data_IF_583604696396
#
_entry.id   IF_583604696396
#
_cell.length_a   1.000
_cell.length_b   1.000
_cell.length_c   1.000
_cell.angle_alpha   90.00
_cell.angle_beta   90.00
_cell.angle_gamma   90.00
#
_symmetry.space_group_name_H-M   'P 1'
#
loop_
_entity.id
_entity.type
_entity.pdbx_description
1 polymer ?
#
# COMPACT_ATOMS: atom_id res chain seq x y z
N UNK A 1 2.63 25.63 -56.46
CA UNK A 1 1.72 26.17 -57.42
C UNK A 1 0.75 26.99 -57.24
N UNK A 2 0.94 28.83 -57.58
CA UNK A 2 -0.45 29.42 -57.27
C UNK A 2 -0.22 30.24 -57.75
N UNK A 3 0.13 31.01 -59.28
CA UNK A 3 0.86 32.02 -59.59
C UNK A 3 -0.73 33.12 -59.60
N UNK A 4 -0.16 34.37 -58.85
CA UNK A 4 -1.10 35.19 -59.33
C UNK A 4 0.30 36.31 -59.31
N UNK A 5 0.43 37.07 -60.63
CA UNK A 5 0.75 38.09 -61.61
C UNK A 5 0.03 39.07 -61.32
N UNK A 6 -0.02 40.47 -60.51
CA UNK A 6 -0.24 42.07 -60.97
C UNK A 6 0.35 42.62 -61.31
N UNK A 7 0.41 42.88 -63.05
CA UNK A 7 0.99 43.82 -64.16
C UNK A 7 0.67 45.61 -63.33
N UNK A 8 1.33 46.47 -63.38
CA UNK A 8 1.40 47.90 -63.97
C UNK A 8 2.55 48.29 -64.13
N UNK A 9 3.67 49.06 -64.47
CA UNK A 9 4.29 50.11 -64.48
C UNK A 9 3.73 51.27 -65.63
N UNK A 10 3.89 52.80 -65.19
CA UNK A 10 3.54 53.92 -65.79
C UNK A 10 4.14 53.74 -67.28
N UNK A 11 3.39 54.75 -67.85
CA UNK A 11 4.80 55.39 -69.09
C UNK A 11 3.45 56.78 -69.29
N UNK A 12 3.76 58.05 -68.52
CA UNK A 12 3.97 59.12 -69.32
C UNK A 12 4.21 59.58 -70.41
N UNK A 13 3.15 60.55 -70.35
CA UNK A 13 2.76 61.71 -71.69
C UNK A 13 3.06 62.92 -70.85
N UNK A 14 4.13 63.47 -71.27
CA UNK A 14 4.35 64.75 -70.93
C UNK A 14 3.02 65.78 -71.39
N UNK A 15 2.98 67.06 -70.62
CA UNK A 15 2.41 68.32 -70.93
C UNK A 15 3.48 69.39 -70.87
N UNK A 16 3.67 70.24 -72.15
CA UNK A 16 4.76 70.87 -71.91
C UNK A 16 3.84 72.54 -72.32
N UNK A 17 3.55 73.00 -71.05
CA UNK A 17 3.40 73.91 -71.22
C UNK A 17 3.97 75.41 -71.00
N UNK A 18 4.55 76.48 -71.88
CA UNK A 18 5.47 77.41 -72.12
C UNK A 18 5.39 78.58 -70.69
N UNK A 19 6.74 78.43 -70.06
CA UNK A 19 6.82 79.88 -69.31
C UNK A 19 7.58 81.20 -70.33
N UNK A 20 6.52 82.15 -70.42
CA UNK A 20 7.51 83.44 -70.64
C UNK A 20 8.67 83.87 -70.45
N UNK A 21 9.69 84.35 -71.21
CA UNK A 21 10.76 85.18 -71.19
C UNK A 21 10.47 86.51 -71.20
N UNK A 22 10.89 87.22 -70.45
CA UNK A 22 11.19 88.72 -70.60
C UNK A 22 11.79 89.06 -71.70
N UNK A 23 11.93 90.09 -72.18
CA UNK A 23 12.06 91.70 -71.92
C UNK A 23 11.63 92.28 -72.63
N UNK A 24 10.82 93.88 -72.53
CA UNK A 24 11.28 95.05 -73.93
C UNK A 24 10.54 96.04 -73.05
N UNK A 25 10.90 97.07 -72.06
CA UNK A 25 10.73 98.43 -71.47
C UNK A 25 10.19 99.87 -72.63
N UNK A 26 9.93 100.74 -72.34
CA UNK A 26 8.61 101.01 -72.04
C UNK A 26 8.00 102.48 -73.06
N UNK A 27 6.99 102.91 -72.66
CA UNK A 27 6.69 104.47 -72.79
C UNK A 27 5.25 104.69 -72.45
N UNK A 28 5.34 105.60 -71.29
CA UNK A 28 4.32 106.72 -71.47
C UNK A 28 2.85 106.35 -71.76
N UNK A 29 2.27 106.71 -69.91
CA UNK A 29 0.94 106.82 -70.22
C UNK A 29 0.01 107.30 -68.53
N UNK A 30 0.00 108.61 -68.69
CA UNK A 30 -1.06 109.36 -67.49
C UNK A 30 -1.46 109.14 -66.97
N UNK A 31 -2.37 108.81 -66.11
CA UNK A 31 -3.58 109.66 -65.29
C UNK A 31 -4.84 108.49 -65.29
N UNK A 32 -4.86 108.38 -64.61
CA UNK A 32 -6.54 108.47 -63.77
C UNK A 32 -6.90 107.87 -62.50
N UNK A 33 -7.20 108.79 -61.52
CA UNK A 33 -8.00 108.91 -60.38
C UNK A 33 -8.66 107.75 -60.32
N UNK A 34 -9.01 107.02 -59.56
CA UNK A 34 -10.07 105.90 -58.86
C UNK A 34 -9.62 104.88 -57.59
N UNK A 35 -10.07 104.85 -57.16
CA UNK A 35 -9.82 103.72 -56.03
C UNK A 35 -9.46 102.65 -56.49
N UNK A 36 -7.92 102.46 -56.06
CA UNK A 36 -7.25 101.66 -56.11
C UNK A 36 -7.54 100.24 -54.53
N UNK A 37 -8.27 99.26 -54.71
CA UNK A 37 -8.54 98.73 -53.76
C UNK A 37 -7.29 97.78 -53.78
N UNK A 38 -6.59 97.83 -53.17
CA UNK A 38 -5.17 97.07 -53.12
C UNK A 38 -5.33 95.14 -53.37
N UNK A 39 -5.55 94.75 -53.90
CA UNK A 39 -5.71 93.06 -53.33
C UNK A 39 -4.52 92.52 -53.38
N UNK A 40 -4.99 92.12 -52.03
CA UNK A 40 -3.75 91.60 -51.15
C UNK A 40 -3.90 90.10 -51.19
N UNK A 41 -5.12 89.47 -51.63
CA UNK A 41 -5.24 87.92 -51.60
C UNK A 41 -6.17 87.61 -50.52
N UNK A 42 -6.22 86.63 -49.95
CA UNK A 42 -7.20 85.95 -48.79
C UNK A 42 -6.47 86.30 -47.76
N UNK A 43 -5.21 85.89 -47.09
CA UNK A 43 -4.22 85.79 -46.57
C UNK A 43 -3.52 87.11 -45.52
N UNK A 44 -3.47 87.72 -46.47
CA UNK A 44 -2.83 89.38 -46.18
C UNK A 44 -3.88 90.65 -46.28
N UNK A 45 -3.66 91.60 -45.85
CA UNK A 45 -4.27 92.44 -46.04
C UNK A 45 -3.62 93.81 -45.72
N UNK A 46 -4.04 94.59 -47.06
CA UNK A 46 -3.28 96.18 -47.50
C UNK A 46 -3.08 97.12 -45.83
N UNK A 47 -1.57 97.59 -46.03
CA UNK A 47 -1.06 98.54 -45.04
C UNK A 47 -0.70 99.30 -45.81
N UNK A 48 -2.15 100.67 -45.17
CA UNK A 48 -2.01 101.79 -46.00
C UNK A 48 -0.33 102.34 -45.26
N UNK A 49 0.18 102.94 -44.33
CA UNK A 49 1.30 102.89 -43.75
C UNK A 49 2.43 102.74 -44.61
N UNK A 50 2.69 101.06 -44.25
CA UNK A 50 3.75 100.58 -45.28
C UNK A 50 3.63 100.30 -46.36
N UNK A 51 2.89 100.58 -47.28
CA UNK A 51 2.31 100.57 -48.99
C UNK A 51 2.75 98.98 -48.91
N UNK A 52 2.04 98.19 -48.37
CA UNK A 52 2.45 96.56 -48.76
C UNK A 52 1.40 95.90 -48.04
N UNK A 53 1.18 94.79 -49.21
CA UNK A 53 0.25 94.04 -48.21
C UNK A 53 0.93 93.22 -47.02
N UNK A 54 0.71 93.01 -46.17
CA UNK A 54 1.01 92.15 -44.92
C UNK A 54 -0.09 90.89 -44.62
N UNK A 55 0.69 89.92 -44.35
CA UNK A 55 0.36 88.90 -43.92
C UNK A 55 -0.30 89.10 -42.36
N UNK A 56 -1.80 87.87 -42.37
CA UNK A 56 -2.51 88.11 -41.31
C UNK A 56 -1.24 87.19 -39.90
N UNK A 57 -0.83 86.59 -40.60
CA UNK A 57 0.27 85.88 -39.39
C UNK A 57 1.52 86.13 -39.81
N UNK A 58 2.01 87.25 -38.72
CA UNK A 58 3.17 87.95 -38.43
C UNK A 58 4.84 86.87 -39.06
N UNK A 59 4.76 85.55 -38.90
CA UNK A 59 5.89 84.46 -39.91
C UNK A 59 5.87 84.19 -41.21
N UNK A 60 4.53 84.71 -41.69
CA UNK A 60 4.85 84.66 -43.01
C UNK A 60 4.76 85.88 -43.85
N UNK A 61 5.74 85.86 -44.41
CA UNK A 61 5.57 87.26 -45.99
C UNK A 61 4.81 87.16 -47.00
N UNK A 62 4.27 87.92 -47.68
CA UNK A 62 3.57 88.36 -48.37
C UNK A 62 4.23 87.76 -49.84
N UNK A 63 3.80 87.27 -50.42
CA UNK A 63 4.76 86.95 -52.00
C UNK A 63 3.93 87.28 -52.85
N UNK A 64 4.12 88.41 -53.60
CA UNK A 64 3.13 89.12 -54.45
C UNK A 64 3.09 88.47 -56.28
N UNK A 65 3.67 87.54 -56.25
CA UNK A 65 3.86 86.46 -57.44
C UNK A 65 2.60 85.78 -57.26
N UNK A 66 2.08 84.66 -56.28
CA UNK A 66 1.01 84.28 -56.21
C UNK A 66 -0.21 84.94 -55.49
N UNK A 67 0.03 86.07 -54.59
CA UNK A 67 -0.83 86.55 -53.92
C UNK A 67 -1.17 85.98 -52.28
N UNK A 68 -0.02 85.23 -52.28
CA UNK A 68 -0.49 84.73 -50.99
C UNK A 68 0.88 84.88 -49.97
N UNK A 69 0.65 83.82 -48.59
CA UNK A 69 1.55 84.37 -47.54
C UNK A 69 2.04 83.22 -47.15
N UNK A 70 3.61 83.00 -47.82
CA UNK A 70 4.42 82.26 -47.49
C UNK A 70 5.45 82.31 -46.43
N UNK A 71 5.89 80.81 -46.32
CA UNK A 71 7.29 81.13 -44.92
C UNK A 71 8.68 81.67 -46.19
N UNK A 72 9.38 82.57 -45.63
CA UNK A 72 10.40 83.32 -46.23
C UNK A 72 11.91 82.44 -46.24
N UNK A 73 12.52 82.46 -46.40
CA UNK A 73 14.48 81.79 -46.62
C UNK A 73 13.62 80.46 -46.62
N UNK A 74 13.57 79.68 -47.45
CA UNK A 74 13.60 78.34 -47.90
C UNK A 74 12.32 77.42 -46.58
N UNK A 75 11.93 77.93 -45.62
CA UNK A 75 11.25 77.52 -44.55
C UNK A 75 9.92 76.97 -45.22
N UNK A 76 9.16 76.03 -44.83
CA UNK A 76 7.38 75.27 -44.84
C UNK A 76 6.81 76.29 -43.76
N UNK A 77 5.91 76.26 -44.13
CA UNK A 77 4.39 76.28 -43.17
C UNK A 77 4.09 74.29 -42.23
N UNK A 78 4.67 74.47 -41.04
CA UNK A 78 3.89 73.58 -40.51
C UNK A 78 2.72 73.43 -39.39
N UNK A 79 2.09 73.89 -39.85
CA UNK A 79 0.59 74.39 -38.99
C UNK A 79 0.52 75.26 -38.03
N UNK A 80 1.85 75.61 -37.18
CA UNK A 80 2.10 76.54 -36.43
C UNK A 80 3.12 77.91 -36.42
N UNK A 81 4.02 76.77 -37.37
CA UNK A 81 5.29 77.89 -37.41
C UNK A 81 5.85 77.93 -38.69
N UNK A 82 6.56 78.56 -39.38
CA UNK A 82 7.55 78.77 -39.97
C UNK A 82 9.07 78.14 -39.41
N UNK A 83 8.91 76.77 -40.58
CA UNK A 83 10.30 75.75 -40.03
C UNK A 83 11.37 75.46 -41.14
N UNK A 84 12.36 74.85 -40.91
CA UNK A 84 12.76 74.07 -42.07
C UNK A 84 12.33 72.98 -42.67
N UNK A 85 11.82 72.07 -43.71
CA UNK A 85 11.53 71.09 -43.51
C UNK A 85 12.60 70.17 -43.67
N UNK A 86 12.69 68.89 -42.24
CA UNK A 86 13.57 68.09 -42.48
C UNK A 86 12.68 66.73 -42.00
N UNK A 87 12.02 66.45 -42.44
CA UNK A 87 10.73 65.68 -42.41
C UNK A 87 10.43 65.32 -41.03
N UNK A 88 10.07 63.86 -40.79
CA UNK A 88 9.36 63.86 -39.49
C UNK A 88 10.41 62.83 -38.69
N UNK A 89 11.62 62.72 -39.00
CA UNK A 89 12.77 61.75 -38.86
C UNK A 89 13.80 62.73 -37.74
N UNK A 90 13.78 63.74 -38.51
CA UNK A 90 15.00 64.89 -38.26
C UNK A 90 14.54 65.72 -37.22
N UNK A 91 15.41 67.36 -36.89
CA UNK A 91 14.88 68.24 -36.89
C UNK A 91 16.26 69.40 -37.17
N UNK A 92 15.69 70.40 -37.55
CA UNK A 92 16.46 71.66 -37.94
C UNK A 92 17.19 71.90 -36.82
N UNK A 93 18.95 72.07 -36.39
CA UNK A 93 19.76 72.33 -36.20
C UNK A 93 20.28 74.21 -36.28
N UNK A 94 19.70 74.75 -35.50
CA UNK A 94 20.13 76.45 -35.53
C UNK A 94 21.50 76.57 -35.71
N UNK A 95 22.43 76.16 -34.82
CA UNK A 95 23.97 76.48 -34.46
C UNK A 95 24.64 75.70 -36.23
N UNK A 96 23.81 74.09 -36.36
CA UNK A 96 24.63 73.57 -37.74
C UNK A 96 23.97 74.34 -39.34
N UNK A 97 23.42 75.08 -39.03
CA UNK A 97 22.53 75.32 -40.27
C UNK A 97 22.05 74.19 -41.11
N UNK A 98 21.38 73.23 -40.30
CA UNK A 98 21.36 71.65 -41.31
C UNK A 98 20.28 70.53 -40.39
N UNK A 99 19.76 70.30 -41.32
CA UNK A 99 18.82 68.94 -40.80
C UNK A 99 19.28 67.47 -40.09
N UNK A 100 19.24 67.58 -38.63
CA UNK A 100 20.10 66.81 -37.75
C UNK A 100 19.20 65.84 -37.55
N UNK A 101 18.98 64.23 -37.64
CA UNK A 101 18.52 63.18 -36.81
C UNK A 101 18.07 63.40 -35.25
N UNK A 102 16.62 63.24 -35.07
CA UNK A 102 16.39 62.79 -33.51
C UNK A 102 17.17 62.18 -33.21
N UNK A 103 17.02 60.88 -33.64
CA UNK A 103 17.89 59.62 -33.21
C UNK A 103 19.84 60.18 -33.40
N UNK A 104 20.15 59.48 -32.09
CA UNK A 104 21.40 60.31 -31.63
C UNK A 104 21.98 58.77 -32.60
N UNK A 105 23.25 58.92 -34.07
CA UNK A 105 23.93 57.92 -34.91
C UNK A 105 23.36 57.71 -36.17
N UNK A 106 21.88 57.89 -36.04
CA UNK A 106 21.12 58.04 -37.79
C UNK A 106 22.14 59.09 -38.73
N UNK A 107 22.62 58.76 -39.94
CA UNK A 107 22.56 59.93 -40.88
C UNK A 107 21.68 60.60 -41.82
N UNK A 108 21.40 61.83 -41.21
CA UNK A 108 20.18 62.36 -42.39
C UNK A 108 21.19 62.47 -43.90
N UNK A 109 19.68 62.06 -44.75
CA UNK A 109 19.64 62.58 -46.32
C UNK A 109 18.90 63.05 -46.23
N UNK A 110 19.38 64.34 -47.11
CA UNK A 110 18.73 65.67 -47.91
C UNK A 110 17.86 65.64 -48.80
N UNK A 111 17.94 64.43 -49.53
CA UNK A 111 17.09 64.44 -50.83
C UNK A 111 15.92 63.64 -50.56
N UNK A 112 16.20 62.29 -49.40
CA UNK A 112 15.22 61.34 -48.82
C UNK A 112 14.10 62.31 -47.79
N UNK A 113 15.02 62.91 -47.22
CA UNK A 113 14.21 63.78 -45.69
C UNK A 113 14.12 62.86 -44.71
N UNK A 114 15.28 61.99 -44.68
CA UNK A 114 14.82 60.44 -43.88
C UNK A 114 16.24 60.49 -43.18
N UNK A 115 16.24 59.45 -42.04
CA UNK A 115 17.14 59.20 -40.84
C UNK A 115 17.60 57.59 -40.95
N UNK A 116 18.92 57.62 -41.59
CA UNK A 116 19.07 55.84 -41.63
C UNK A 116 20.36 55.38 -40.89
N UNK A 117 20.67 54.39 -40.43
CA UNK A 117 22.06 53.89 -40.08
C UNK A 117 22.74 53.91 -41.18
N UNK A 118 24.13 54.05 -41.21
CA UNK A 118 25.06 53.50 -42.26
C UNK A 118 26.03 52.55 -41.74
N UNK A 119 26.75 52.17 -42.69
CA UNK A 119 28.25 51.31 -42.66
C UNK A 119 27.11 49.82 -42.32
N UNK A 120 26.10 49.75 -43.25
CA UNK A 120 25.32 48.20 -43.10
C UNK A 120 24.42 47.96 -41.78
N UNK A 121 24.50 49.21 -40.96
CA UNK A 121 23.86 48.48 -39.56
C UNK A 121 22.00 49.22 -39.49
N UNK A 122 21.73 48.43 -38.27
CA UNK A 122 20.61 49.23 -38.27
C UNK A 122 19.78 49.32 -37.07
N UNK A 123 18.62 49.72 -36.98
CA UNK A 123 18.08 50.37 -35.88
C UNK A 123 17.52 49.44 -34.85
N UNK A 124 18.24 49.33 -33.49
CA UNK A 124 17.45 48.16 -32.79
C UNK A 124 16.73 48.97 -32.26
N UNK A 125 16.20 50.51 -31.88
CA UNK A 125 15.34 51.05 -30.97
C UNK A 125 16.22 51.93 -29.95
N UNK A 126 17.56 51.59 -30.22
CA UNK A 126 18.27 52.67 -29.00
C UNK A 126 20.03 53.33 -29.59
N UNK A 127 20.00 52.36 -31.56
CA UNK A 127 21.50 52.72 -31.95
C UNK A 127 21.69 52.20 -32.79
N UNK A 128 22.60 52.71 -33.36
CA UNK A 128 22.33 51.67 -34.86
C UNK A 128 24.07 50.48 -34.78
N UNK A 129 22.92 49.65 -34.36
CA UNK A 129 23.96 48.36 -34.51
C UNK A 129 23.72 47.62 -35.93
N UNK A 130 24.66 46.46 -35.85
CA UNK A 130 24.78 45.26 -36.96
C UNK A 130 23.37 44.09 -36.50
N UNK A 131 23.10 43.95 -37.28
CA UNK A 131 21.76 42.75 -37.02
C UNK A 131 22.91 41.61 -37.38
N UNK A 132 22.74 40.89 -35.93
CA UNK A 132 23.42 39.51 -35.97
C UNK A 132 22.24 38.63 -35.27
N UNK A 133 20.90 38.96 -35.68
CA UNK A 133 19.86 38.12 -34.98
C UNK A 133 19.88 37.84 -33.58
N UNK A 134 19.16 37.02 -32.88
CA UNK A 134 18.99 36.94 -31.33
C UNK A 134 19.72 36.20 -30.19
N UNK A 135 20.93 35.83 -31.82
CA UNK A 135 21.16 34.58 -31.05
C UNK A 135 23.19 34.49 -31.05
N UNK A 136 23.12 35.73 -31.75
CA UNK A 136 24.75 35.84 -31.84
C UNK A 136 24.74 37.62 -31.71
N UNK A 137 25.91 37.68 -31.27
CA UNK A 137 26.47 39.07 -31.36
C UNK A 137 28.08 40.09 -32.01
N UNK A 138 27.75 41.24 -32.41
CA UNK A 138 28.99 41.37 -33.72
C UNK A 138 30.23 41.55 -32.86
N UNK A 139 31.20 41.04 -33.53
CA UNK A 139 32.73 41.38 -32.77
C UNK A 139 33.27 41.87 -33.53
N UNK A 140 33.60 43.57 -32.60
CA UNK A 140 34.32 44.54 -33.37
C UNK A 140 35.14 44.26 -33.88
N UNK A 141 36.58 43.09 -33.02
CA UNK A 141 37.63 42.59 -33.67
C UNK A 141 37.30 41.87 -34.89
N UNK A 142 37.16 41.04 -34.83
CA UNK A 142 36.47 40.07 -36.00
C UNK A 142 35.71 40.46 -36.76
N UNK A 143 35.36 41.54 -37.01
CA UNK A 143 34.43 42.60 -37.61
C UNK A 143 33.46 41.80 -37.74
N UNK A 144 32.49 40.49 -37.29
CA UNK A 144 31.86 39.38 -38.32
C UNK A 144 30.66 39.22 -36.61
N UNK A 145 29.35 38.29 -36.68
CA UNK A 145 28.73 38.41 -36.43
C UNK A 145 29.20 36.79 -35.07
N UNK A 146 29.21 36.71 -34.03
CA UNK A 146 29.90 35.92 -33.52
C UNK A 146 28.48 34.81 -32.37
N UNK A 147 28.41 33.91 -32.37
CA UNK A 147 27.94 33.38 -31.24
C UNK A 147 27.47 33.44 -30.25
N UNK A 148 26.96 33.70 -29.28
CA UNK A 148 26.90 34.01 -28.24
C UNK A 148 27.49 32.44 -27.48
N UNK A 149 26.73 32.20 -27.47
CA UNK A 149 26.87 30.27 -26.83
C UNK A 149 28.69 30.08 -27.96
N UNK A 150 29.34 29.62 -26.75
CA UNK A 150 30.51 28.52 -27.28
C UNK A 150 30.61 27.43 -28.31
N UNK A 151 30.76 27.85 -29.24
CA UNK A 151 30.84 26.25 -29.93
C UNK A 151 30.07 25.89 -30.92
N UNK A 152 28.70 27.15 -30.97
CA UNK A 152 28.03 27.22 -32.40
C UNK A 152 28.32 28.15 -33.25
N UNK A 153 28.61 27.78 -34.57
CA UNK A 153 28.45 28.14 -35.92
C UNK A 153 27.56 29.38 -36.09
N UNK A 154 27.78 30.68 -36.86
CA UNK A 154 26.77 31.78 -36.76
C UNK A 154 26.86 31.55 -38.21
N UNK A 155 25.51 31.04 -39.11
CA UNK A 155 24.99 31.14 -40.49
C UNK A 155 24.46 32.94 -40.96
N UNK A 156 25.59 33.75 -41.89
CA UNK A 156 24.81 34.74 -42.08
C UNK A 156 23.40 35.31 -43.14
N UNK A 157 23.24 33.39 -43.44
CA UNK A 157 22.30 33.85 -44.06
C UNK A 157 20.95 34.14 -43.08
N UNK A 158 20.71 32.99 -42.59
CA UNK A 158 19.20 33.09 -41.42
C UNK A 158 19.58 33.95 -40.25
N UNK A 159 20.72 34.48 -40.06
CA UNK A 159 21.10 34.94 -39.18
C UNK A 159 20.67 34.19 -37.62
N UNK A 160 21.42 32.93 -37.06
CA UNK A 160 21.26 31.53 -36.26
C UNK A 160 22.27 30.76 -36.14
N UNK A 161 22.60 30.61 -34.91
CA UNK A 161 23.40 29.76 -34.27
C UNK A 161 23.41 28.53 -33.91
N UNK A 162 24.47 27.34 -34.64
CA UNK A 162 23.73 25.79 -34.59
C UNK A 162 25.16 25.44 -34.46
N UNK A 163 24.40 24.14 -33.56
CA UNK A 163 26.07 23.21 -33.62
C UNK A 163 26.02 22.24 -35.14
N UNK A 164 27.32 22.28 -35.92
CA UNK A 164 27.40 21.83 -36.47
C UNK A 164 28.04 20.32 -36.72
N UNK A 165 28.05 19.34 -37.33
CA UNK A 165 28.99 17.63 -37.70
C UNK A 165 28.06 17.11 -36.91
N UNK A 166 26.47 17.22 -36.96
CA UNK A 166 25.50 16.77 -36.45
C UNK A 166 24.99 16.88 -34.97
N UNK A 167 25.81 17.54 -34.16
CA UNK A 167 25.72 17.43 -33.03
C UNK A 167 24.22 18.38 -32.63
N UNK A 168 23.87 18.35 -31.56
CA UNK A 168 23.04 19.59 -30.75
C UNK A 168 23.50 19.98 -29.43
N UNK A 169 22.96 21.07 -29.24
CA UNK A 169 23.00 22.23 -28.05
C UNK A 169 22.29 21.33 -26.74
N UNK A 170 22.97 20.65 -26.01
CA UNK A 170 22.95 20.28 -24.94
C UNK A 170 22.31 20.86 -23.47
N UNK A 171 22.74 22.61 -23.74
CA UNK A 171 22.74 23.83 -22.72
C UNK A 171 23.82 24.33 -22.30
N UNK A 172 24.97 23.74 -22.24
CA UNK A 172 26.30 24.34 -22.22
C UNK A 172 27.64 23.85 -23.31
N UNK A 173 27.19 22.87 -24.50
CA UNK A 173 27.82 23.20 -25.58
C UNK A 173 27.67 21.84 -26.63
N UNK A 174 27.82 21.48 -27.85
CA UNK A 174 27.47 20.82 -28.79
C UNK A 174 27.84 20.08 -28.57
N UNK A 175 27.30 19.05 -28.21
CA UNK A 175 27.66 17.24 -28.00
C UNK A 175 26.86 16.42 -28.76
N UNK A 176 27.40 15.27 -29.78
CA UNK A 176 26.69 14.45 -30.10
C UNK A 176 24.84 13.56 -29.10
N UNK A 177 24.03 13.59 -29.88
CA UNK A 177 22.58 13.35 -29.46
C UNK A 177 22.87 11.68 -29.19
N UNK A 178 22.87 11.10 -28.25
CA UNK A 178 22.91 9.80 -27.08
C UNK A 178 21.97 9.29 -26.37
N UNK A 179 21.55 10.24 -26.08
CA UNK A 179 20.29 10.11 -25.54
C UNK A 179 20.95 9.95 -23.99
N UNK A 180 20.15 9.17 -22.99
CA UNK A 180 20.42 9.29 -21.43
C UNK A 180 21.43 8.43 -20.90
N UNK A 181 20.79 6.71 -21.97
CA UNK A 181 22.05 5.79 -21.27
C UNK A 181 23.12 5.51 -22.18
N UNK A 182 23.42 6.43 -22.94
CA UNK A 182 24.90 6.28 -24.47
C UNK A 182 25.55 7.07 -23.58
N UNK A 183 26.87 7.23 -24.39
CA UNK A 183 27.56 8.77 -24.69
C UNK A 183 28.73 7.91 -26.06
N UNK A 184 28.51 9.62 -26.63
CA UNK A 184 29.36 9.58 -27.86
C UNK A 184 30.77 8.82 -27.39
N UNK A 185 31.58 7.93 -28.25
CA UNK A 185 32.72 7.65 -28.54
C UNK A 185 33.75 8.40 -29.55
N UNK A 186 34.48 8.73 -28.86
CA UNK A 186 35.59 9.87 -30.19
C UNK A 186 36.32 8.83 -31.09
N UNK A 187 36.55 7.40 -30.28
CA UNK A 187 37.74 6.67 -31.34
C UNK A 187 36.66 5.99 -32.36
N UNK A 188 35.52 5.30 -31.88
CA UNK A 188 34.55 4.38 -32.61
C UNK A 188 33.77 5.36 -33.70
N UNK A 189 33.65 6.42 -33.34
CA UNK A 189 32.96 7.51 -33.53
C UNK A 189 31.41 7.53 -34.10
N UNK A 190 30.90 6.69 -32.75
CA UNK A 190 29.25 5.94 -32.73
C UNK A 190 28.87 6.29 -30.98
N UNK A 191 27.86 6.55 -30.86
CA UNK A 191 27.06 6.20 -29.40
C UNK A 191 27.61 5.19 -29.01
N UNK A 192 28.10 4.75 -27.96
CA UNK A 192 27.93 3.75 -27.01
C UNK A 192 27.55 3.49 -25.82
N UNK A 193 27.12 2.53 -25.57
CA UNK A 193 26.02 2.06 -23.99
C UNK A 193 26.72 2.10 -22.85
N UNK A 194 26.61 3.17 -21.81
CA UNK A 194 27.45 2.89 -20.76
C UNK A 194 27.40 1.62 -19.73
N UNK A 195 26.35 1.13 -20.02
CA UNK A 195 26.44 -0.53 -19.65
C UNK A 195 26.87 -1.84 -20.55
N UNK A 196 27.85 -2.37 -20.15
CA UNK A 196 29.03 -3.12 -21.18
C UNK A 196 28.04 -4.54 -21.55
N UNK A 197 27.58 -4.66 -22.54
CA UNK A 197 26.73 -5.71 -23.06
C UNK A 197 25.55 -5.20 -23.54
N UNK A 198 25.17 -4.08 -23.40
CA UNK A 198 23.77 -3.66 -24.34
C UNK A 198 24.42 -3.18 -25.47
N UNK A 199 23.81 -3.16 -26.40
CA UNK A 199 23.46 -2.49 -28.03
C UNK A 199 22.52 -0.98 -27.78
N UNK A 200 23.14 -0.49 -28.75
CA UNK A 200 22.94 1.62 -28.62
C UNK A 200 21.77 1.04 -29.89
N UNK A 201 20.61 1.73 -29.67
CA UNK A 201 19.71 1.41 -31.15
C UNK A 201 19.73 3.16 -31.42
N UNK A 202 20.04 3.21 -32.82
CA UNK A 202 20.46 4.81 -33.09
C UNK A 202 19.01 5.76 -33.63
N UNK A 203 17.90 5.01 -34.05
CA UNK A 203 16.32 5.69 -33.74
C UNK A 203 15.96 5.61 -32.71
N UNK A 204 15.93 5.55 -31.62
CA UNK A 204 15.34 5.48 -30.30
C UNK A 204 16.33 5.62 -29.45
N UNK A 205 17.94 5.93 -29.54
CA UNK A 205 18.50 6.78 -29.08
C UNK A 205 18.91 5.88 -27.61
N UNK A 206 18.12 4.80 -27.38
CA UNK A 206 18.40 3.87 -26.48
C UNK A 206 19.11 2.58 -26.24
N UNK A 207 19.76 2.02 -25.07
CA UNK A 207 20.53 0.98 -24.66
C UNK A 207 19.62 -0.27 -24.32
N UNK A 208 19.67 -1.76 -24.99
CA UNK A 208 18.86 -2.60 -24.64
C UNK A 208 20.43 -3.57 -24.82
N UNK A 209 19.43 -4.92 -23.96
CA UNK A 209 19.83 -6.29 -24.03
C UNK A 209 19.38 -6.70 -25.67
N UNK A 210 20.46 -7.59 -26.75
CA UNK A 210 19.79 -8.23 -27.28
C UNK A 210 19.79 -9.80 -27.24
N UNK A 211 19.05 -10.40 -28.09
CA UNK A 211 18.79 -12.18 -27.80
C UNK A 211 17.86 -12.00 -26.92
N UNK A 212 17.08 -11.61 -26.31
CA UNK A 212 15.69 -11.38 -25.47
C UNK A 212 16.53 -11.86 -23.96
N UNK A 213 17.59 -11.20 -23.80
CA UNK A 213 18.40 -11.21 -22.84
C UNK A 213 17.47 -9.66 -21.78
N UNK A 214 17.68 -9.47 -20.86
CA UNK A 214 17.58 -8.77 -19.77
C UNK A 214 18.72 -7.99 -18.92
N UNK A 215 18.73 -6.71 -18.31
CA UNK A 215 19.52 -6.26 -17.96
C UNK A 215 19.46 -6.57 -16.16
N UNK A 216 19.67 -7.44 -15.35
CA UNK A 216 19.99 -7.83 -14.16
C UNK A 216 20.36 -7.31 -13.57
N UNK A 217 21.03 -5.94 -13.94
CA UNK A 217 21.90 -5.13 -12.98
C UNK A 217 23.14 -4.47 -13.35
N UNK A 218 24.19 -6.13 -13.48
CA UNK A 218 24.92 -6.00 -13.72
C UNK A 218 25.27 -6.27 -15.16
N UNK A 219 24.24 -6.98 -15.82
CA UNK A 219 24.89 -8.03 -17.47
C UNK A 219 23.76 -8.19 -17.63
N UNK A 220 23.72 -8.56 -19.17
CA UNK A 220 22.01 -8.90 -20.17
C UNK A 220 22.45 -10.58 -20.23
N UNK A 221 21.48 -10.94 -19.21
CA UNK A 221 21.23 -12.83 -19.29
C UNK A 221 19.89 -12.57 -19.61
N UNK A 222 19.83 -13.87 -19.37
CA UNK A 222 18.64 -14.93 -20.08
C UNK A 222 17.54 -14.62 -18.64
N UNK A 223 16.53 -14.14 -18.74
CA UNK A 223 15.39 -14.18 -17.13
C UNK A 223 14.58 -15.36 -17.32
N UNK A 224 15.23 -15.94 -16.46
CA UNK A 224 14.70 -17.64 -15.82
C UNK A 224 13.91 -17.14 -14.37
N UNK A 225 13.61 -16.30 -14.03
CA UNK A 225 13.74 -15.86 -12.40
C UNK A 225 13.93 -16.67 -11.87
N UNK A 226 13.21 -16.66 -10.23
CA UNK A 226 14.67 -17.06 -9.17
C UNK A 226 14.77 -18.28 -9.15
N UNK A 227 14.18 -18.92 -9.68
CA UNK A 227 13.79 -21.13 -9.43
C UNK A 227 15.05 -21.77 -10.56
N UNK A 228 14.92 -20.93 -11.65
CA UNK A 228 15.60 -21.57 -12.90
C UNK A 228 16.83 -21.14 -13.25
N UNK A 229 18.06 -21.21 -14.02
CA UNK A 229 18.69 -20.93 -14.51
C UNK A 229 18.82 -21.39 -16.23
N UNK A 230 19.57 -20.28 -16.74
CA UNK A 230 19.52 -20.74 -18.11
C UNK A 230 20.47 -21.74 -18.64
N UNK A 231 20.36 -22.80 -19.46
CA UNK A 231 21.42 -23.29 -19.99
C UNK A 231 21.21 -23.15 -21.26
N UNK A 232 22.88 -23.13 -21.01
CA UNK A 232 23.17 -22.78 -22.68
C UNK A 232 23.49 -23.97 -23.57
N UNK A 233 23.91 -25.19 -23.11
CA UNK A 233 23.46 -26.16 -23.85
C UNK A 233 22.43 -26.27 -24.59
N UNK A 234 21.13 -26.38 -23.77
CA UNK A 234 20.26 -26.68 -24.34
C UNK A 234 19.16 -25.38 -24.57
N UNK A 235 19.97 -24.58 -24.43
CA UNK A 235 19.59 -22.89 -24.95
C UNK A 235 18.10 -22.83 -24.29
N UNK A 236 18.01 -23.23 -23.36
CA UNK A 236 16.26 -22.84 -22.47
C UNK A 236 16.64 -22.68 -21.15
N UNK A 237 16.02 -22.35 -20.17
CA UNK A 237 15.90 -22.58 -18.99
C UNK A 237 15.51 -23.53 -18.08
N UNK A 238 16.31 -24.13 -17.30
CA UNK A 238 15.92 -25.06 -16.46
C UNK A 238 15.95 -25.38 -15.19
N UNK A 239 14.99 -25.68 -14.34
CA UNK A 239 14.85 -25.62 -13.12
C UNK A 239 15.56 -26.11 -11.90
N UNK A 240 16.14 -25.41 -11.01
CA UNK A 240 17.45 -25.87 -10.29
C UNK A 240 17.23 -27.03 -9.33
N UNK A 241 16.16 -27.28 -8.82
CA UNK A 241 15.49 -28.40 -8.03
C UNK A 241 15.28 -29.69 -9.54
N UNK A 242 15.32 -30.30 -9.52
CA UNK A 242 15.84 -31.62 -10.61
C UNK A 242 14.43 -32.09 -10.62
N UNK A 243 12.98 -32.59 -11.72
CA UNK A 243 12.32 -32.92 -11.66
C UNK A 243 10.71 -32.03 -11.71
N UNK A 244 10.97 -30.66 -11.37
CA UNK A 244 10.16 -29.93 -12.01
C UNK A 244 10.57 -29.43 -13.16
N UNK A 245 9.35 -29.17 -13.93
CA UNK A 245 8.54 -27.96 -14.97
C UNK A 245 9.26 -26.47 -14.78
N UNK A 246 9.55 -26.15 -15.69
CA UNK A 246 9.85 -24.76 -15.84
C UNK A 246 8.74 -24.38 -16.74
N UNK A 247 7.88 -23.34 -16.28
CA UNK A 247 7.02 -23.00 -17.37
C UNK A 247 7.50 -21.47 -17.71
N UNK A 248 7.60 -21.03 -19.17
CA UNK A 248 8.11 -19.78 -19.48
C UNK A 248 7.84 -18.27 -19.32
N UNK A 249 5.98 -18.65 -19.29
CA UNK A 249 4.77 -17.60 -19.50
C UNK A 249 5.47 -17.12 -17.88
N UNK A 250 5.32 -18.01 -16.70
CA UNK A 250 5.32 -17.56 -15.74
C UNK A 250 6.79 -17.22 -14.98
N UNK A 251 7.87 -17.79 -15.64
CA UNK A 251 9.00 -17.75 -15.16
C UNK A 251 8.94 -18.62 -13.99
N UNK A 252 8.49 -19.74 -13.54
CA UNK A 252 8.21 -20.27 -12.22
C UNK A 252 8.75 -21.86 -12.66
N UNK A 253 9.41 -22.62 -11.73
CA UNK A 253 9.59 -23.79 -11.28
C UNK A 253 8.04 -24.61 -10.60
N UNK A 254 7.48 -25.52 -11.19
CA UNK A 254 6.54 -26.01 -10.69
C UNK A 254 6.84 -28.00 -11.01
N UNK A 255 6.12 -28.47 -9.89
CA UNK A 255 5.89 -29.82 -10.01
C UNK A 255 4.73 -30.09 -11.17
N UNK A 256 4.28 -31.06 -12.06
CA UNK A 256 3.85 -31.49 -12.91
C UNK A 256 2.78 -32.97 -12.34
N UNK A 257 1.62 -32.80 -12.89
CA UNK A 257 0.76 -33.76 -12.78
C UNK A 257 0.47 -34.29 -11.53
N UNK A 258 -0.37 -33.04 -10.93
CA UNK A 258 -1.07 -32.64 -9.58
C UNK A 258 0.25 -32.99 -8.35
N UNK A 259 1.30 -33.01 -8.37
CA UNK A 259 2.31 -33.70 -7.54
C UNK A 259 3.01 -32.19 -7.08
N UNK A 260 3.75 -32.79 -5.42
CA UNK A 260 3.80 -30.86 -4.90
C UNK A 260 5.43 -31.37 -4.09
N UNK A 261 6.41 -29.88 -4.64
CA UNK A 261 7.38 -30.53 -4.10
C UNK A 261 7.31 -30.43 -2.47
N UNK A 262 7.58 -31.32 -2.07
CA UNK A 262 8.02 -32.79 -0.40
C UNK A 262 9.70 -31.61 0.11
N UNK A 263 10.36 -31.27 -0.42
CA UNK A 263 11.61 -30.42 -0.18
C UNK A 263 12.68 -30.97 -0.75
N UNK A 264 12.51 -32.11 -1.34
CA UNK A 264 13.47 -33.08 -2.17
C UNK A 264 12.88 -33.62 -3.35
N UNK A 265 12.14 -34.12 -3.66
CA UNK A 265 11.20 -34.45 -4.45
C UNK A 265 9.66 -33.68 -5.32
N UNK A 266 9.05 -34.22 -6.55
CA UNK A 266 7.96 -33.93 -6.74
C UNK A 266 7.14 -35.03 -6.49
N UNK A 267 6.44 -34.92 -5.48
CA UNK A 267 5.48 -36.20 -4.56
C UNK A 267 3.93 -35.77 -4.76
N UNK A 268 3.28 -37.01 -4.60
CA UNK A 268 1.54 -36.86 -4.87
C UNK A 268 1.58 -36.10 -2.98
N UNK A 269 0.59 -35.05 -3.25
CA UNK A 269 0.14 -34.73 -1.52
C UNK A 269 -0.60 -35.56 -0.39
N UNK A 270 -0.57 -36.07 0.07
CA UNK A 270 -1.10 -37.26 0.52
C UNK A 270 -1.76 -36.62 1.89
N UNK A 271 -0.99 -35.80 2.12
CA UNK A 271 -0.47 -35.35 3.62
C UNK A 271 -0.08 -36.34 5.01
N UNK A 272 -0.14 -35.45 6.01
CA UNK A 272 0.79 -36.59 7.32
C UNK A 272 0.47 -37.95 7.34
N UNK A 273 -0.83 -38.67 7.04
CA UNK A 273 -1.25 -40.00 7.67
C UNK A 273 -1.22 -40.73 6.23
N UNK A 274 -1.29 -40.44 5.34
CA UNK A 274 -1.13 -41.07 4.63
C UNK A 274 0.30 -40.80 3.62
N UNK A 275 0.19 -42.49 2.42
CA UNK A 275 1.33 -42.29 1.64
C UNK A 275 0.77 -42.66 0.16
N UNK A 276 1.28 -42.35 -0.44
CA UNK A 276 0.77 -42.85 -2.19
C UNK A 276 1.21 -43.88 -2.58
N UNK A 277 -0.06 -44.57 -3.17
CA UNK A 277 0.15 -46.19 -3.73
C UNK A 277 0.16 -46.28 -4.86
N UNK A 278 1.42 -46.45 -5.59
CA UNK A 278 1.98 -46.46 -7.49
C UNK A 278 0.78 -47.40 -8.32
N UNK A 279 0.75 -48.67 -7.16
CA UNK A 279 -0.03 -49.82 -8.07
C UNK A 279 -1.78 -49.24 -7.87
N UNK A 280 -2.29 -48.65 -6.61
CA UNK A 280 -3.79 -48.27 -6.48
C UNK A 280 -3.78 -46.64 -7.40
N UNK A 281 -3.10 -46.15 -7.72
CA UNK A 281 -2.78 -44.84 -8.39
C UNK A 281 -3.93 -43.76 -7.31
N UNK A 282 -3.39 -44.26 -5.66
CA UNK A 282 -4.38 -43.30 -5.03
C UNK A 282 -3.21 -43.15 -3.06
N UNK A 283 -4.17 -42.18 -2.87
CA UNK A 283 -3.43 -42.13 -1.16
C UNK A 283 -4.28 -43.08 -0.53
N UNK A 284 -3.32 -43.90 -0.17
CA UNK A 284 -3.45 -44.44 1.04
C UNK A 284 -2.91 -44.37 2.60
N UNK A 285 -3.98 -44.94 3.22
CA UNK A 285 -3.16 -44.68 5.09
C UNK A 285 -2.44 -45.49 5.80
N UNK A 286 -1.16 -44.67 6.26
CA UNK A 286 -0.11 -45.45 6.88
C UNK A 286 -0.90 -46.62 7.95
N UNK A 287 -1.95 -46.29 8.92
CA UNK A 287 -2.42 -47.07 9.36
C UNK A 287 -3.14 -48.11 8.83
N UNK A 288 -3.61 -49.21 9.47
CA UNK A 288 -4.24 -50.28 8.51
C UNK A 288 -5.57 -50.13 9.18
N UNK A 289 -6.70 -50.30 8.70
CA UNK A 289 -8.03 -49.92 9.50
C UNK A 289 -8.85 -48.63 9.37
N UNK A 290 -7.98 -47.73 8.92
CA UNK A 290 -8.66 -46.50 8.51
C UNK A 290 -8.26 -45.88 7.10
N UNK A 291 -9.26 -45.66 6.62
CA UNK A 291 -9.57 -44.99 5.48
C UNK A 291 -9.60 -43.40 4.99
N UNK A 292 -8.88 -43.26 3.89
CA UNK A 292 -8.53 -41.80 3.37
C UNK A 292 -9.68 -41.00 3.22
N UNK A 293 -9.37 -40.09 3.28
CA UNK A 293 -10.49 -38.57 2.93
C UNK A 293 -9.70 -37.95 2.23
N UNK A 294 -10.01 -37.83 0.54
CA UNK A 294 -8.90 -37.05 -0.60
C UNK A 294 -9.16 -35.53 -0.04
N UNK A 295 -10.17 -35.07 0.71
CA UNK A 295 -10.87 -33.44 0.62
C UNK A 295 -10.05 -32.61 1.54
N UNK A 296 -9.80 -33.74 2.60
CA UNK A 296 -9.09 -33.63 4.04
C UNK A 296 -7.85 -33.57 4.31
N UNK A 297 -7.64 -34.23 3.17
CA UNK A 297 -6.07 -35.19 2.96
C UNK A 297 -5.86 -36.60 4.53
N UNK A 298 -7.04 -36.54 5.26
CA UNK A 298 -6.49 -36.84 6.74
C UNK A 298 -6.86 -38.64 6.56
N UNK A 299 -6.55 -39.58 7.51
CA UNK A 299 -6.45 -40.63 7.66
C UNK A 299 -7.62 -40.64 8.79
N UNK A 300 -8.78 -41.72 8.91
CA UNK A 300 -9.97 -41.64 10.29
C UNK A 300 -10.55 -43.31 10.31
N UNK A 301 -10.99 -43.00 11.20
CA UNK A 301 -11.69 -44.50 11.14
C UNK A 301 -13.41 -44.31 11.07
N UNK A 302 -13.42 -45.29 10.14
CA UNK A 302 -14.75 -45.46 9.57
C UNK A 302 -15.88 -45.93 10.25
N UNK A 303 -17.64 -45.32 10.16
CA UNK A 303 -18.96 -45.93 11.29
C UNK A 303 -18.48 -46.08 12.55
N UNK A 304 -18.21 -44.70 12.89
CA UNK A 304 -17.84 -44.28 14.48
C UNK A 304 -17.31 -44.90 15.20
N UNK A 305 -16.18 -45.73 14.98
CA UNK A 305 -15.20 -46.30 15.31
C UNK A 305 -14.27 -44.92 15.64
N UNK A 306 -13.13 -45.25 16.86
CA UNK A 306 -12.02 -44.69 16.89
C UNK A 306 -10.55 -45.14 17.38
N UNK A 307 -9.77 -44.91 17.09
CA UNK A 307 -8.44 -45.80 16.69
C UNK A 307 -8.01 -45.81 18.42
N UNK A 308 -7.70 -47.15 18.36
CA UNK A 308 -7.34 -47.74 19.74
C UNK A 308 -5.96 -47.55 20.08
N UNK A 309 -5.01 -47.46 19.10
CA UNK A 309 -3.68 -47.15 19.33
C UNK A 309 -3.05 -48.24 18.09
N UNK A 310 -4.07 -49.72 17.34
CA UNK A 310 -4.01 -50.76 16.85
C UNK A 310 -4.50 -51.05 15.60
N UNK A 311 -6.11 -50.84 15.97
CA UNK A 311 -7.34 -50.77 15.22
C UNK A 311 -8.33 -49.82 15.36
N UNK A 312 -8.93 -50.06 14.27
CA UNK A 312 -10.33 -48.90 14.37
C UNK A 312 -11.14 -49.83 15.39
N UNK A 313 -12.02 -49.35 16.11
CA UNK A 313 -12.43 -50.20 17.38
C UNK A 313 -13.57 -49.50 17.62
N UNK A 314 -14.99 -49.48 18.14
CA UNK A 314 -16.05 -48.73 19.25
C UNK A 314 -15.31 -48.58 20.58
N UNK A 315 -15.23 -47.28 20.85
CA UNK A 315 -14.87 -46.69 21.40
C UNK A 315 -16.27 -46.66 22.89
N UNK A 316 -16.47 -47.52 23.79
CA UNK A 316 -17.31 -48.09 24.53
C UNK A 316 -16.64 -47.43 26.09
N UNK A 317 -15.68 -46.69 26.35
CA UNK A 317 -15.42 -46.50 27.52
C UNK A 317 -14.57 -47.80 27.90
N UNK A 318 -14.10 -47.46 29.46
CA UNK A 318 -12.76 -48.41 30.10
C UNK A 318 -13.65 -49.47 30.72
N UNK A 319 -14.76 -49.31 30.90
CA UNK A 319 -15.60 -50.67 31.48
C UNK A 319 -16.79 -51.37 30.95
N UNK A 320 -16.56 -51.22 29.27
CA UNK A 320 -17.71 -51.75 28.61
C UNK A 320 -16.41 -52.32 27.09
N UNK A 321 -17.52 -53.15 26.51
CA UNK A 321 -16.64 -53.62 25.18
C UNK A 321 -18.31 -54.06 24.35
N UNK A 322 -17.24 -53.65 22.88
CA UNK A 322 -18.47 -53.74 21.71
C UNK A 322 -18.47 -55.73 21.62
N UNK A 323 -20.12 -55.51 21.70
CA UNK A 323 -20.35 -56.79 21.57
C UNK A 323 -20.96 -56.54 19.95
N UNK A 324 -20.30 -57.27 19.22
CA UNK A 324 -20.60 -57.39 17.71
C UNK A 324 -21.70 -58.66 17.34
N UNK A 325 -22.17 -59.26 18.04
CA UNK A 325 -23.93 -60.06 17.88
C UNK A 325 -24.73 -59.22 18.18
N UNK A 326 -24.60 -57.97 19.08
CA UNK A 326 -25.63 -57.05 19.56
C UNK A 326 -25.85 -56.02 19.25
N UNK A 327 -24.43 -55.38 18.20
CA UNK A 327 -23.98 -54.34 17.48
C UNK A 327 -24.09 -52.78 18.34
N UNK A 328 -23.74 -52.96 19.92
CA UNK A 328 -23.76 -52.35 20.65
C UNK A 328 -22.84 -52.42 21.83
N UNK A 329 -22.03 -51.15 22.60
CA UNK A 329 -21.57 -51.26 23.70
C UNK A 329 -22.31 -52.52 25.04
N UNK A 330 -21.34 -53.53 25.92
CA UNK A 330 -21.94 -53.72 26.97
C UNK A 330 -21.12 -54.13 27.83
N UNK A 331 -21.54 -53.45 29.05
CA UNK A 331 -20.62 -53.42 30.28
C UNK A 331 -19.68 -55.09 30.43
N UNK A 332 -18.58 -54.98 30.75
CA UNK A 332 -17.70 -55.75 31.01
C UNK A 332 -18.00 -57.13 32.44
N UNK A 333 -18.50 -55.87 33.41
CA UNK A 333 -18.99 -56.91 34.36
C UNK A 333 -20.96 -57.12 34.44
N UNK A 334 -20.64 -58.38 34.69
CA UNK A 334 -22.44 -58.64 34.70
C UNK A 334 -22.99 -57.90 35.51
N UNK A 335 -24.97 -57.54 35.43
CA UNK A 335 -25.71 -56.65 36.43
C UNK A 335 -25.38 -55.36 36.06
N UNK A 336 -24.66 -54.89 35.33
CA UNK A 336 -24.57 -53.77 35.19
C UNK A 336 -25.32 -52.92 33.56
N UNK A 337 -25.50 -51.68 33.97
CA UNK A 337 -26.31 -51.37 32.85
C UNK A 337 -25.14 -50.32 32.20
N UNK A 338 -25.23 -50.25 30.64
CA UNK A 338 -24.12 -49.06 29.83
C UNK A 338 -24.91 -48.36 29.60
N UNK A 339 -24.47 -47.19 29.92
CA UNK A 339 -25.03 -45.50 29.72
C UNK A 339 -24.35 -45.42 27.95
N UNK A 340 -25.27 -44.54 27.40
CA UNK A 340 -24.34 -44.72 25.81
C UNK A 340 -23.66 -43.24 25.52
N UNK A 341 -24.48 -42.42 26.66
CA UNK A 341 -24.22 -40.99 26.30
C UNK A 341 -22.33 -40.55 27.12
N UNK A 342 -22.39 -41.11 28.26
CA UNK A 342 -22.09 -41.11 29.07
C UNK A 342 -20.54 -41.83 28.97
N UNK A 343 -20.76 -43.14 27.99
CA UNK A 343 -19.60 -44.08 27.88
C UNK A 343 -19.20 -44.89 29.70
N UNK A 344 -20.09 -45.29 29.98
CA UNK A 344 -20.00 -45.70 32.28
C UNK A 344 -21.00 -46.98 31.82
N UNK A 345 -20.57 -47.78 32.82
CA UNK A 345 -21.24 -48.50 33.42
C UNK A 345 -21.82 -48.92 34.93
N UNK A 346 -22.98 -48.47 35.37
CA UNK A 346 -23.75 -48.43 36.41
C UNK A 346 -24.23 -49.29 36.97
N UNK A 347 -24.62 -49.68 38.34
CA UNK A 347 -25.80 -50.67 38.62
C UNK A 347 -27.25 -50.01 38.76
N UNK A 348 -27.37 -50.43 38.38
CA UNK A 348 -29.52 -49.48 38.21
C UNK A 348 -30.36 -50.11 38.84
N UNK A 349 -31.47 -48.75 39.42
CA UNK A 349 -32.44 -49.27 40.47
C UNK A 349 -31.60 -49.10 42.16
N UNK A 350 -30.77 -47.63 42.41
CA UNK A 350 -29.80 -47.23 43.29
C UNK A 350 -29.07 -48.25 43.85
N UNK A 351 -29.01 -49.42 43.48
CA UNK A 351 -28.03 -50.68 43.71
C UNK A 351 -26.59 -50.23 43.70
N UNK A 352 -25.84 -50.51 44.28
CA UNK A 352 -24.47 -50.82 44.33
C UNK A 352 -23.31 -51.58 43.87
N UNK A 353 -22.24 -51.49 43.53
CA UNK A 353 -21.40 -52.78 43.19
C UNK A 353 -20.81 -53.42 44.42
N UNK A 354 -21.37 -54.62 44.77
CA UNK A 354 -20.91 -55.25 45.86
C UNK A 354 -19.46 -55.86 45.72
N UNK A 355 -18.87 -55.96 44.81
CA UNK A 355 -17.84 -56.56 44.53
C UNK A 355 -17.82 -57.81 43.58
N UNK A 356 -19.16 -58.19 43.08
CA UNK A 356 -19.59 -59.33 42.54
C UNK A 356 -21.10 -59.16 41.73
N UNK A 357 -21.54 -58.20 42.08
CA UNK A 357 -23.17 -57.97 41.58
C UNK A 357 -23.61 -56.77 41.86
N UNK A 358 -24.14 -56.52 41.02
CA UNK A 358 -25.03 -55.19 41.79
C UNK A 358 -26.61 -55.37 42.77
N UNK A 359 -26.22 -55.05 43.99
CA UNK A 359 -26.97 -55.15 45.16
C UNK A 359 -27.25 -53.83 45.52
N UNK A 360 -28.61 -54.07 46.88
CA UNK A 360 -29.09 -53.08 47.76
C UNK A 360 -27.81 -52.84 48.45
N UNK A 361 -27.23 -51.72 48.61
CA UNK A 361 -26.14 -51.29 49.98
C UNK A 361 -26.92 -50.86 51.25
N UNK A 362 -27.15 -51.39 51.92
CA UNK A 362 -27.80 -52.11 53.52
C UNK A 362 -26.43 -52.32 54.42
N UNK A 363 -25.17 -51.58 54.33
CA UNK A 363 -24.35 -51.76 54.75
C UNK A 363 -23.23 -52.64 55.58
N UNK A 364 -22.25 -52.70 56.30
CA UNK A 364 -21.96 -54.49 56.76
C UNK A 364 -22.36 -55.49 57.59
N UNK A 365 -23.64 -54.93 58.35
CA UNK A 365 -24.02 -55.49 59.23
C UNK A 365 -25.48 -56.00 59.37
N UNK A 366 -26.31 -55.77 57.72
CA UNK A 366 -27.67 -55.97 57.31
C UNK A 366 -27.34 -56.53 55.96
N UNK A 367 -28.40 -56.99 55.31
CA UNK A 367 -28.78 -57.55 53.79
C UNK A 367 -30.17 -57.31 53.65
N UNK A 368 -30.02 -57.32 51.98
CA UNK A 368 -31.17 -56.65 51.55
C UNK A 368 -32.43 -58.14 51.23
N UNK A 369 -33.30 -58.12 52.01
CA UNK A 369 -34.29 -59.63 52.57
C UNK A 369 -35.05 -58.70 50.68
N UNK A 370 -35.26 -59.82 49.72
CA UNK A 370 -35.95 -59.74 48.67
C UNK A 370 -37.14 -60.32 49.01
N UNK A 371 -37.37 -60.59 50.02
CA UNK A 371 -38.81 -61.67 50.76
C UNK A 371 -39.43 -59.78 51.62
N UNK A 372 -38.68 -59.16 52.38
CA UNK A 372 -39.78 -58.14 53.13
C UNK A 372 -39.07 -56.78 52.34
N UNK A 373 -38.51 -56.60 50.89
CA UNK A 373 -38.52 -55.67 50.15
C UNK A 373 -37.36 -54.55 51.04
N UNK A 374 -36.62 -55.03 51.89
CA UNK A 374 -36.01 -54.00 52.78
C UNK A 374 -34.75 -54.63 53.57
N UNK A 375 -33.33 -53.60 53.47
CA UNK A 375 -32.56 -54.23 54.51
C UNK A 375 -33.03 -54.22 55.76
N UNK A 376 -32.63 -55.74 55.88
CA UNK A 376 -32.73 -56.28 57.41
C UNK A 376 -31.66 -56.73 58.06
N UNK A 377 -31.29 -57.12 59.58
CA UNK A 377 -30.00 -57.35 60.25
C UNK A 377 -29.94 -58.54 59.89
N UNK A 378 -28.57 -58.99 59.68
CA UNK A 378 -28.19 -60.30 59.55
C UNK A 378 -27.78 -60.90 60.96
N UNK A 379 -28.24 -60.13 62.42
CA UNK A 379 -28.24 -60.60 63.79
C UNK A 379 -29.49 -60.27 64.19
N UNK A 380 -30.08 -61.82 64.24
CA UNK A 380 -31.85 -61.53 64.74
C UNK A 380 -32.18 -60.83 66.37
N UNK A 381 -33.09 -60.04 66.28
CA UNK A 381 -33.47 -59.00 67.60
C UNK A 381 -32.86 -57.64 67.42
N UNK A 382 -32.27 -57.40 66.05
CA UNK A 382 -31.58 -56.10 66.06
C UNK A 382 -32.50 -55.21 64.95
N UNK A 383 -32.81 -54.14 65.22
CA UNK A 383 -33.10 -53.53 64.20
C UNK A 383 -32.40 -52.27 63.39
N UNK A 384 -32.52 -52.42 62.16
CA UNK A 384 -32.27 -52.02 61.44
C UNK A 384 -32.55 -50.32 60.93
N UNK A 385 -31.35 -49.55 61.44
CA UNK A 385 -31.80 -47.67 61.11
C UNK A 385 -31.25 -47.27 59.53
N UNK A 386 -32.20 -47.28 58.84
CA UNK A 386 -32.43 -46.62 57.27
C UNK A 386 -30.76 -45.68 56.89
N UNK A 387 -31.05 -44.65 57.57
CA UNK A 387 -30.41 -43.22 57.13
C UNK A 387 -28.78 -44.08 58.10
N UNK A 388 -28.42 -44.55 58.77
CA UNK A 388 -27.31 -44.79 59.06
C UNK A 388 -26.67 -46.16 58.57
N UNK A 389 -27.53 -46.89 58.26
CA UNK A 389 -27.67 -48.32 57.68
C UNK A 389 -26.47 -49.22 58.42
N UNK A 390 -27.10 -48.86 59.93
CA UNK A 390 -26.79 -49.84 60.99
C UNK A 390 -27.33 -50.79 61.84
N UNK A 391 -26.91 -51.69 62.52
CA UNK A 391 -28.14 -52.49 63.15
C UNK A 391 -27.52 -52.53 64.58
N UNK A 392 -28.60 -52.38 65.37
CA UNK A 392 -28.80 -51.80 66.90
C UNK A 392 -30.00 -52.73 67.77
N UNK A 393 -29.51 -53.37 68.76
CA UNK A 393 -30.52 -53.39 69.54
C UNK A 393 -31.29 -52.41 69.99
N UNK A 394 -32.91 -52.62 70.25
CA UNK A 394 -33.99 -51.94 70.43
C UNK A 394 -33.72 -51.33 71.56
N UNK A 395 -34.34 -50.56 72.39
CA UNK A 395 -34.32 -49.63 74.10
C UNK A 395 -33.67 -50.00 74.64
N UNK A 396 -32.20 -49.51 74.40
CA UNK A 396 -31.15 -49.55 74.86
C UNK A 396 -30.30 -50.86 75.62
N UNK A 397 -30.45 -51.84 75.15
CA UNK A 397 -30.26 -52.89 75.09
C UNK A 397 -28.83 -53.35 74.37
N UNK A 398 -27.98 -54.50 74.63
CA UNK A 398 -26.50 -54.36 73.97
C UNK A 398 -26.57 -55.87 73.96
N UNK A 399 -25.79 -56.13 72.47
CA UNK A 399 -25.77 -57.58 71.99
C UNK A 399 -24.44 -58.59 72.77
N UNK A 400 -24.78 -59.11 73.00
CA UNK A 400 -24.28 -60.21 74.72
C UNK A 400 -23.29 -61.70 73.10
N UNK A 401 -23.39 -60.84 71.87
CA UNK A 401 -23.07 -62.61 71.14
C UNK A 401 -24.10 -63.29 70.47
N UNK A 402 -25.22 -63.51 71.54
CA UNK A 402 -25.62 -64.09 70.90
C UNK A 402 -27.84 -63.47 70.22
N UNK A 403 -27.55 -62.41 71.49
CA UNK A 403 -29.34 -61.87 71.62
C UNK A 403 -28.96 -60.13 71.85
N UNK A 404 -29.99 -59.61 72.05
CA UNK A 404 -29.97 -58.05 72.86
C UNK A 404 -30.64 -58.55 74.16
N UNK A 405 -29.66 -58.41 75.03
CA UNK A 405 -30.04 -58.30 76.15
C UNK A 405 -29.56 -57.05 77.38
N UNK A 406 -30.51 -56.64 78.27
CA UNK A 406 -30.58 -55.56 78.98
C UNK A 406 -29.40 -55.13 79.47
N UNK A 407 -28.62 -54.07 79.48
CA UNK A 407 -27.46 -53.10 79.69
C UNK A 407 -27.03 -53.48 81.53
N UNK A 408 -26.44 -54.69 81.83
CA UNK A 408 -26.06 -54.69 83.11
C UNK A 408 -25.27 -53.61 83.91
N UNK A 409 -24.48 -52.85 83.61
CA UNK A 409 -23.46 -52.16 83.81
C UNK A 409 -22.08 -53.03 83.62
N UNK A 410 -20.74 -52.60 84.37
CA UNK A 410 -19.42 -53.20 84.42
C UNK A 410 -19.33 -54.54 85.02
N UNK A 411 -20.04 -54.53 86.08
CA UNK A 411 -19.61 -55.80 87.15
C UNK A 411 -20.85 -56.54 87.39
N UNK A 412 -21.51 -56.65 86.09
CA UNK A 412 -22.70 -57.52 86.50
C UNK A 412 -23.32 -58.13 84.94
N UNK A 413 -23.46 -59.06 84.94
CA UNK A 413 -23.84 -59.93 83.69
C UNK A 413 -25.19 -60.40 83.73
N UNK A 414 -26.33 -59.95 82.82
CA UNK A 414 -27.46 -60.88 82.41
C UNK A 414 -27.49 -61.97 82.70
N UNK A 415 -28.31 -62.83 83.40
CA UNK A 415 -28.04 -64.04 84.05
C UNK A 415 -29.78 -64.62 83.11
N UNK A 416 -29.40 -65.39 82.08
CA UNK A 416 -31.23 -66.06 81.36
C UNK A 416 -31.57 -67.04 82.08
N UNK A 417 -30.87 -67.50 83.05
CA UNK A 417 -32.11 -67.94 83.92
C UNK A 417 -32.77 -67.33 84.86
N UNK A 418 -32.54 -66.34 85.71
CA UNK A 418 -33.22 -65.73 86.07
C UNK A 418 -33.90 -64.58 85.33
N UNK A 419 -33.16 -64.30 84.52
CA UNK A 419 -33.97 -63.64 83.53
C UNK A 419 -33.63 -61.64 83.75
N UNK A 420 -32.96 -61.68 84.90
CA UNK A 420 -31.96 -60.16 85.62
C UNK A 420 -30.57 -59.87 85.74
N UNK A 421 -30.05 -59.04 85.54
CA UNK A 421 -28.56 -58.68 86.23
C UNK A 421 -28.25 -59.39 86.90
N UNK A 422 -27.12 -60.22 87.40
CA UNK A 422 -26.65 -60.81 88.78
C UNK A 422 -25.09 -60.08 88.40
N UNK A 423 -24.52 -59.64 90.07
CA UNK A 423 -23.17 -59.56 89.91
C UNK A 423 -22.55 -60.74 89.95
N UNK A 424 -21.32 -60.51 89.17
CA UNK A 424 -20.39 -61.37 88.96
C UNK A 424 -19.48 -61.51 89.97
N UNK A 425 -19.31 -60.86 91.14
CA UNK A 425 -18.86 -61.55 92.56
C UNK A 425 -19.88 -61.77 93.59
N UNK A 426 -19.16 -63.01 94.21
CA UNK A 426 -20.20 -63.51 94.78
C UNK A 426 -20.21 -62.87 96.18
N UNK A 427 -21.25 -62.34 96.48
CA UNK A 427 -22.26 -61.89 98.05
C UNK A 427 -22.43 -60.30 97.43
N UNK A 428 -22.00 -59.89 96.26
CA UNK A 428 -22.68 -58.80 95.85
C UNK A 428 -24.22 -58.83 95.90
N UNK A 429 -24.91 -57.54 95.50
CA UNK A 429 -26.37 -57.42 95.40
C UNK A 429 -26.19 -56.25 93.93
N UNK A 430 -27.10 -56.53 92.95
CA UNK A 430 -27.13 -56.13 91.98
C UNK A 430 -28.48 -55.08 92.28
N UNK A 431 -27.93 -53.65 91.85
CA UNK A 431 -29.14 -52.46 91.82
C UNK A 431 -29.44 -52.22 90.76
N UNK A 432 -30.67 -52.50 90.58
CA UNK A 432 -31.55 -52.42 88.89
C UNK A 432 -30.80 -50.79 88.55
N UNK A 433 -31.59 -49.90 89.73
CA UNK A 433 -32.00 -48.22 89.28
C UNK A 433 -30.23 -47.69 89.22
N UNK A 434 -29.33 -48.00 90.20
CA UNK A 434 -27.60 -47.40 89.64
C UNK A 434 -26.90 -48.77 88.36
N UNK A 435 -27.44 -49.16 88.25
CA UNK A 435 -26.65 -50.49 87.35
C UNK A 435 -25.81 -51.06 87.90
N UNK A 436 -25.23 -51.38 89.21
CA UNK A 436 -24.48 -51.58 90.03
C UNK A 436 -24.07 -52.56 90.91
N UNK A 437 -23.54 -53.28 91.33
CA UNK A 437 -23.32 -54.07 92.56
C UNK A 437 -23.00 -54.01 93.29
N UNK A 438 -23.79 -53.87 94.71
CA UNK A 438 -23.22 -53.42 95.79
C UNK A 438 -23.55 -54.38 97.05
N UNK A 439 -22.84 -54.46 98.35
CA UNK A 439 -22.89 -55.21 99.48
C UNK A 439 -24.16 -54.80 99.83
N UNK A 440 -25.01 -55.96 100.51
CA UNK A 440 -26.13 -55.91 101.14
C UNK A 440 -26.05 -55.35 102.67
N UNK A 441 -27.06 -53.84 103.14
CA UNK A 441 -26.99 -53.29 103.74
C UNK A 441 -26.05 -53.47 105.21
N UNK A 442 -25.75 -52.71 105.65
CA UNK A 442 -24.63 -53.06 107.14
C UNK A 442 -23.04 -54.10 106.64
N UNK A 443 -22.95 -54.35 105.35
CA UNK A 443 -21.53 -54.56 104.86
C UNK A 443 -21.12 -54.11 104.16
N UNK A 444 -19.47 -54.16 104.02
CA UNK A 444 -18.45 -53.11 103.23
C UNK A 444 -17.64 -54.04 102.26
N UNK A 445 -17.98 -53.54 101.29
CA UNK A 445 -16.75 -54.76 100.32
C UNK A 445 -15.59 -54.59 100.53
N UNK A 446 -14.94 -55.74 101.12
CA UNK A 446 -13.27 -55.55 100.95
C UNK A 446 -12.39 -56.60 99.98
N UNK A 447 -11.80 -55.65 99.18
CA UNK A 447 -11.28 -55.66 97.68
C UNK A 447 -10.47 -56.76 97.80
N UNK A 448 -9.65 -57.26 99.19
CA UNK A 448 -8.52 -57.83 99.65
C UNK A 448 -9.28 -59.36 99.70
N UNK A 449 -10.13 -59.70 100.28
CA UNK A 449 -11.05 -61.06 100.58
C UNK A 449 -12.26 -61.27 98.96
N UNK A 450 -12.21 -60.32 98.39
CA UNK A 450 -13.50 -60.35 96.89
C UNK A 450 -14.97 -60.41 97.75
N UNK A 451 -14.83 -60.43 99.06
CA UNK A 451 -16.07 -60.58 99.66
C UNK A 451 -16.57 -59.33 100.55
N UNK A 452 -17.86 -59.27 100.31
CA UNK A 452 -18.54 -58.13 101.66
C UNK A 452 -18.63 -58.91 103.22
N UNK A 453 -17.63 -58.07 103.93
CA UNK A 453 -17.70 -57.98 105.50
C UNK A 453 -18.08 -57.24 106.11
N UNK A 454 -18.32 -57.41 107.80
CA UNK A 454 -19.07 -56.56 108.40
C UNK A 454 -18.00 -55.82 108.89
N UNK A 455 -18.32 -54.77 108.95
CA UNK A 455 -16.97 -53.45 109.07
C UNK A 455 -16.82 -53.40 110.65
N UNK A 456 -15.98 -53.32 111.31
CA UNK A 456 -15.64 -53.48 113.11
C UNK A 456 -15.49 -51.98 113.36
N UNK A 457 -16.57 -51.55 113.96
CA UNK A 457 -16.24 -50.58 115.35
C UNK A 457 -17.83 -49.39 114.55
N UNK A 458 -18.51 -49.11 115.69
CA UNK A 458 -18.13 -48.91 117.50
C UNK A 458 -19.52 -49.41 117.77
N UNK A 459 -19.51 -49.85 118.84
CA UNK A 459 -20.50 -49.77 120.20
C UNK A 459 -20.89 -48.59 120.22
#
# INVERSE_FOLDING_TARGET
MLLKQFLLPALFSFSVTAGPVAEADPEGGLAARGDYAVNCGKDASWNAYARQCICKNEQLKFVQRTLTCGCADGKTWNGHKCAYDCGKDASYDDYGKTCVCRDQGKQFDGKSKTCSCTGGKTWNGHDCAYDCGKDASYDDYGKTCVCRDQGKQFDGKSKTCSCTGGKTWNGHDCAYDCGKDASYNDYDKKCVCRDQGKHFDDKSKTCSCTDGKTWNGRECAHDCGKDASYNDYDKQCVCRDQGKHFDDKSKTCSCTDGKTWNGHECAHDCGKDASFNDKLGKCVCTKQDQSYDQYSKTCSCTGGKAWDGHKCSYDCGKDASFNDKLGKCVCTKQDQSYDQYSKTCSCTGGKAWDGHKCSYDCGKDASYSDYDKKCVCNKFGQHYEAKSKTCSCANGQVWDGGKCVDKCGKDASFDDKSGKCVCRNHGLVYNAKSQQCQCAAGKTYDSHSGKCVYGYGNY
#
